data_IF_385091304844
#
_entry.id   IF_385091304844
#
_cell.length_a   1.000
_cell.length_b   1.000
_cell.length_c   1.000
_cell.angle_alpha   90.00
_cell.angle_beta   90.00
_cell.angle_gamma   90.00
#
_symmetry.space_group_name_H-M   'P 1'
#
loop_
_entity.id
_entity.type
_entity.pdbx_description
1 polymer ?
#
# COMPACT_ATOMS: atom_id res chain seq x y z
N UNK A 1 3.86 -26.32 -21.08
CA UNK A 1 3.47 -24.65 -20.13
C UNK A 1 4.93 -24.39 -19.90
N UNK A 2 4.33 -22.93 -19.53
CA UNK A 2 5.66 -22.08 -19.16
C UNK A 2 5.71 -21.94 -17.83
N UNK A 3 6.44 -22.13 -17.47
CA UNK A 3 6.79 -21.86 -15.89
C UNK A 3 7.06 -20.75 -15.19
N UNK A 4 6.43 -20.64 -14.36
CA UNK A 4 5.50 -18.94 -14.18
C UNK A 4 6.57 -18.73 -13.31
N UNK A 5 7.16 -19.63 -12.31
CA UNK A 5 8.38 -18.95 -11.28
C UNK A 5 8.78 -19.81 -10.65
N UNK A 6 10.59 -19.57 -9.88
CA UNK A 6 11.26 -20.65 -9.66
C UNK A 6 10.85 -20.69 -7.70
N UNK A 7 10.22 -19.63 -6.86
CA UNK A 7 9.70 -20.01 -5.56
C UNK A 7 8.17 -19.07 -5.73
N UNK A 8 7.76 -20.08 -4.74
CA UNK A 8 5.88 -19.65 -4.53
C UNK A 8 6.08 -18.86 -2.91
N UNK A 9 5.98 -17.86 -2.92
CA UNK A 9 5.79 -17.60 -1.06
C UNK A 9 4.03 -17.68 -0.81
N UNK A 10 3.37 -18.40 0.50
CA UNK A 10 2.26 -18.25 0.59
C UNK A 10 1.99 -17.90 2.15
N UNK A 11 0.85 -17.28 2.52
CA UNK A 11 0.56 -17.01 3.66
C UNK A 11 -0.32 -18.40 4.48
N UNK A 12 0.04 -18.54 5.57
CA UNK A 12 -0.98 -19.38 6.10
C UNK A 12 -1.18 -19.25 7.63
N UNK A 13 -2.99 -18.48 8.50
CA UNK A 13 -1.98 -18.37 9.37
C UNK A 13 -1.30 -17.26 9.95
N UNK A 14 -0.62 -17.50 11.14
CA UNK A 14 0.46 -16.42 11.77
C UNK A 14 1.98 -16.31 10.43
N UNK A 15 1.99 -17.60 9.67
CA UNK A 15 2.75 -17.82 8.94
C UNK A 15 3.39 -17.93 7.29
N UNK A 16 4.40 -17.76 7.55
CA UNK A 16 4.83 -17.01 5.58
C UNK A 16 5.62 -18.55 5.34
N UNK A 17 5.29 -19.55 3.96
CA UNK A 17 5.56 -20.94 3.53
C UNK A 17 6.43 -20.19 2.07
N UNK A 18 7.67 -20.77 1.83
CA UNK A 18 8.14 -20.80 0.50
C UNK A 18 8.15 -22.43 0.45
N UNK A 19 7.86 -22.68 -1.35
CA UNK A 19 8.48 -23.61 -2.13
C UNK A 19 8.90 -23.23 -3.10
N UNK A 20 9.92 -24.10 -3.19
CA UNK A 20 10.96 -23.99 -4.02
C UNK A 20 9.90 -25.53 -5.80
N UNK A 21 10.03 -24.47 -7.05
CA UNK A 21 9.44 -25.27 -7.61
C UNK A 21 10.17 -26.46 -8.42
N UNK A 22 11.67 -25.81 -8.26
CA UNK A 22 12.85 -26.93 -9.21
C UNK A 22 13.46 -27.77 -8.35
N UNK A 23 13.64 -27.73 -6.94
CA UNK A 23 14.22 -28.52 -6.16
C UNK A 23 13.78 -28.85 -4.78
N UNK A 24 13.79 -27.72 -4.05
CA UNK A 24 14.12 -28.60 -2.42
C UNK A 24 12.65 -28.83 -1.86
N UNK A 25 11.63 -28.42 -2.25
CA UNK A 25 10.29 -28.43 -1.79
C UNK A 25 9.45 -27.55 -0.93
N UNK A 26 9.56 -27.68 -0.25
CA UNK A 26 8.49 -26.83 1.20
C UNK A 26 10.03 -26.43 1.50
N UNK A 27 10.04 -25.28 2.19
CA UNK A 27 10.90 -24.62 3.57
C UNK A 27 10.28 -24.71 4.67
N UNK A 28 11.12 -24.11 5.56
CA UNK A 28 10.61 -24.29 7.45
C UNK A 28 9.84 -22.81 7.13
N UNK A 29 8.44 -23.22 7.85
CA UNK A 29 8.25 -21.91 7.57
C UNK A 29 8.60 -20.56 8.61
N UNK A 30 7.90 -19.45 8.67
CA UNK A 30 8.45 -18.04 9.61
C UNK A 30 7.49 -17.67 9.77
N UNK A 31 7.23 -17.51 11.30
CA UNK A 31 6.10 -16.41 12.34
C UNK A 31 6.32 -15.19 11.89
N UNK A 32 5.20 -14.80 11.39
CA UNK A 32 5.77 -13.19 10.68
C UNK A 32 4.76 -12.10 12.16
N UNK A 33 3.39 -12.86 12.22
CA UNK A 33 2.56 -12.44 13.37
C UNK A 33 2.13 -12.81 14.39
N UNK A 34 1.55 -12.60 15.37
CA UNK A 34 1.48 -13.33 16.74
C UNK A 34 0.32 -14.97 16.24
N UNK A 35 0.33 -16.26 16.70
CA UNK A 35 -0.02 -17.18 16.38
C UNK A 35 -2.11 -16.83 16.71
N UNK A 36 -2.63 -16.04 17.31
CA UNK A 36 -3.73 -15.70 17.60
C UNK A 36 -4.21 -14.76 16.12
N UNK A 37 -3.28 -14.37 15.53
CA UNK A 37 -4.06 -13.78 13.94
C UNK A 37 -3.42 -14.32 12.73
N UNK A 38 -3.74 -14.23 11.94
CA UNK A 38 -3.70 -14.47 10.54
C UNK A 38 -3.08 -13.11 9.22
N UNK A 39 -1.72 -13.49 8.84
CA UNK A 39 -1.43 -13.20 7.57
C UNK A 39 -2.71 -12.51 6.39
N UNK A 40 -3.11 -11.56 6.17
CA UNK A 40 -3.75 -11.34 5.05
C UNK A 40 -3.44 -10.09 3.95
N UNK A 41 -2.61 -9.63 4.18
CA UNK A 41 -2.00 -8.74 3.07
C UNK A 41 -0.49 -8.69 2.68
N UNK A 42 -0.08 -9.25 1.20
CA UNK A 42 1.03 -9.14 0.60
C UNK A 42 1.54 -8.67 -0.15
N UNK A 43 2.57 -7.39 -0.28
CA UNK A 43 2.66 -6.86 -1.30
C UNK A 43 4.63 -7.07 -1.41
N UNK A 44 4.96 -7.12 -2.58
CA UNK A 44 6.54 -7.23 -2.82
C UNK A 44 7.37 -5.88 -3.52
N UNK A 45 8.67 -5.96 -3.06
CA UNK A 45 9.66 -5.33 -4.15
C UNK A 45 10.96 -5.92 -3.91
N UNK A 46 11.30 -6.81 -5.22
CA UNK A 46 12.56 -6.93 -5.56
C UNK A 46 12.34 -8.29 -4.35
N UNK A 47 13.17 -8.25 -3.56
CA UNK A 47 13.23 -9.33 -2.69
C UNK A 47 12.29 -9.56 -1.41
N UNK A 48 12.09 -7.78 -1.31
CA UNK A 48 10.92 -7.69 -0.24
C UNK A 48 10.18 -8.14 -0.02
N UNK A 49 9.78 -8.50 0.88
CA UNK A 49 8.00 -8.87 0.95
C UNK A 49 7.54 -7.95 1.97
N UNK A 50 6.41 -6.90 1.94
CA UNK A 50 5.36 -6.39 2.92
C UNK A 50 4.29 -7.56 3.34
N UNK A 51 4.19 -7.69 4.51
CA UNK A 51 3.10 -8.27 5.01
C UNK A 51 2.60 -7.49 6.30
N UNK A 52 1.35 -7.97 6.70
CA UNK A 52 0.47 -7.75 7.88
C UNK A 52 -0.67 -8.48 8.05
N UNK A 53 -1.18 -8.49 9.68
CA UNK A 53 -2.26 -9.72 10.16
C UNK A 53 -3.75 -8.33 9.78
N UNK A 54 -4.47 -10.03 10.18
CA UNK A 54 -6.28 -9.14 9.51
C UNK A 54 -6.61 -7.81 10.56
N UNK A 55 -5.73 -7.72 11.50
CA UNK A 55 -6.27 -6.71 12.47
C UNK A 55 -4.85 -5.76 12.88
N UNK A 56 -4.22 -6.03 12.25
CA UNK A 56 -2.64 -5.09 12.39
C UNK A 56 -2.90 -3.90 12.14
N UNK A 57 -1.97 -3.15 12.97
CA UNK A 57 -0.98 -1.60 12.64
C UNK A 57 0.00 -1.89 12.46
N UNK A 58 0.24 -2.52 11.86
CA UNK A 58 1.77 -2.63 11.70
C UNK A 58 2.58 -3.64 10.56
N UNK A 59 3.39 -3.43 9.68
CA UNK A 59 3.62 -4.19 8.81
C UNK A 59 5.39 -4.36 8.51
N UNK A 60 5.19 -5.98 8.85
CA UNK A 60 6.40 -6.46 8.57
C UNK A 60 7.28 -7.08 6.84
N UNK A 61 8.40 -6.33 7.28
CA UNK A 61 9.62 -6.99 5.96
C UNK A 61 10.02 -8.20 6.01
N UNK A 62 10.00 -8.91 5.28
CA UNK A 62 10.20 -10.36 5.40
C UNK A 62 11.10 -10.35 4.01
N UNK A 63 12.33 -10.93 3.83
CA UNK A 63 13.16 -11.08 2.65
C UNK A 63 12.44 -12.52 2.32
N UNK A 64 12.40 -12.60 0.92
CA UNK A 64 11.29 -13.26 0.49
C UNK A 64 12.51 -14.94 0.12
N UNK A 65 13.70 -14.81 0.27
CA UNK A 65 14.70 -15.43 -0.12
C UNK A 65 14.87 -16.57 1.16
N UNK A 66 15.17 -15.73 2.10
CA UNK A 66 15.87 -16.21 3.64
C UNK A 66 14.96 -16.37 4.50
N UNK A 67 13.32 -15.89 4.20
CA UNK A 67 12.47 -15.75 4.96
C UNK A 67 12.70 -15.21 6.35
N UNK A 68 13.66 -14.62 6.79
CA UNK A 68 13.69 -13.78 7.52
C UNK A 68 13.12 -12.29 7.88
N UNK A 69 12.07 -12.16 8.69
CA UNK A 69 11.67 -10.49 9.26
C UNK A 69 12.53 -9.91 9.53
N UNK A 70 12.91 -8.90 8.88
CA UNK A 70 14.17 -7.97 9.22
C UNK A 70 13.75 -6.62 9.60
N UNK A 71 12.48 -6.20 9.42
CA UNK A 71 12.12 -4.76 9.61
C UNK A 71 10.60 -5.03 10.33
N UNK A 72 9.94 -4.07 10.84
CA UNK A 72 8.75 -3.96 10.99
C UNK A 72 8.44 -2.26 11.65
N UNK A 73 6.81 -1.87 11.44
CA UNK A 73 6.95 -0.61 11.74
C UNK A 73 5.32 -0.15 11.81
N UNK A 74 4.85 0.69 12.68
CA UNK A 74 3.59 0.75 12.43
C UNK A 74 3.18 2.12 12.27
N UNK A 75 1.55 1.89 11.96
CA UNK A 75 0.71 3.48 11.22
C UNK A 75 -0.33 3.83 12.37
N UNK A 76 -0.17 3.45 13.40
CA UNK A 76 -1.10 4.05 14.58
C UNK A 76 -0.96 5.34 14.90
N UNK A 77 0.35 5.42 15.17
CA UNK A 77 0.24 7.08 15.83
C UNK A 77 0.16 8.29 14.74
N UNK A 78 0.75 7.72 13.57
CA UNK A 78 0.60 8.38 12.30
C UNK A 78 -1.11 8.98 12.49
N UNK A 79 -1.88 7.70 11.90
CA UNK A 79 -3.35 7.95 12.00
C UNK A 79 -4.00 8.78 13.45
N UNK A 80 -3.54 8.55 14.29
CA UNK A 80 -4.21 9.06 15.84
C UNK A 80 -3.31 10.84 15.25
N UNK A 81 -2.47 11.01 14.99
CA UNK A 81 -2.23 12.41 14.61
C UNK A 81 -2.86 13.44 13.57
N UNK A 82 -3.37 12.37 12.49
CA UNK A 82 -4.16 13.09 11.80
C UNK A 82 -5.81 13.19 11.63
N UNK A 83 -6.16 12.33 13.07
CA UNK A 83 -7.50 12.09 13.49
C UNK A 83 -7.59 13.54 14.32
N UNK A 84 -6.71 14.11 15.19
CA UNK A 84 -6.40 14.73 16.48
C UNK A 84 -7.68 16.36 16.09
N UNK A 85 -8.20 16.79 14.76
CA UNK A 85 -8.81 17.71 14.55
C UNK A 85 -9.99 17.38 14.47
N UNK A 86 -10.71 15.89 14.91
CA UNK A 86 -12.01 15.38 14.45
C UNK A 86 -12.60 15.30 16.24
N UNK A 87 -13.80 15.29 15.85
CA UNK A 87 -14.72 14.86 17.40
C UNK A 87 -13.91 13.58 17.79
N UNK A 88 -14.54 13.92 19.11
CA UNK A 88 -13.45 12.87 20.04
C UNK A 88 -14.60 11.04 19.49
N UNK A 89 -15.57 11.68 19.53
CA UNK A 89 -16.37 10.50 19.30
C UNK A 89 -16.09 9.66 17.55
N UNK A 90 -15.95 10.24 17.13
CA UNK A 90 -15.37 9.70 15.68
C UNK A 90 -14.04 9.07 15.77
N UNK A 91 -12.58 9.81 16.14
CA UNK A 91 -11.57 9.64 16.53
C UNK A 91 -11.65 8.35 17.37
N UNK A 92 -12.43 7.33 18.86
CA UNK A 92 -12.45 6.87 19.25
C UNK A 92 -12.95 5.66 18.51
N UNK A 93 -14.16 5.83 17.33
CA UNK A 93 -14.77 4.85 16.57
C UNK A 93 -13.79 4.71 15.86
N UNK A 94 -12.52 5.36 14.83
CA UNK A 94 -11.90 5.38 13.58
C UNK A 94 -10.33 4.54 14.16
N UNK A 95 -10.24 5.04 15.18
CA UNK A 95 -9.10 4.55 15.95
C UNK A 95 -8.98 2.52 16.81
N UNK A 96 -10.28 2.39 17.50
CA UNK A 96 -11.00 1.76 17.74
C UNK A 96 -10.94 0.35 16.72
N UNK A 97 -11.45 0.88 15.71
CA UNK A 97 -11.20 -0.66 14.75
C UNK A 97 -9.90 -0.35 13.81
N UNK A 98 -9.33 0.29 13.89
CA UNK A 98 -7.98 0.95 13.17
C UNK A 98 -7.23 -0.16 12.89
N UNK A 99 -6.82 -0.64 11.24
CA UNK A 99 -6.30 -1.54 10.61
C UNK A 99 -6.02 -1.02 9.22
N UNK A 100 -4.61 -1.64 8.98
CA UNK A 100 -4.25 -1.96 7.78
C UNK A 100 -5.27 -2.70 6.89
N UNK A 101 -6.05 -2.13 5.48
CA UNK A 101 -7.32 -2.82 5.15
C UNK A 101 -6.35 -3.23 3.90
N UNK A 102 -5.62 -2.29 2.80
CA UNK A 102 -5.02 -2.82 1.90
C UNK A 102 -3.21 -2.30 1.57
N UNK A 103 -2.26 -3.15 1.08
CA UNK A 103 -1.07 -2.47 0.52
C UNK A 103 -0.89 -2.74 -0.93
N UNK A 104 -0.32 -1.89 -0.95
CA UNK A 104 0.51 -2.03 -2.61
C UNK A 104 1.80 -1.44 -2.93
N UNK A 105 2.64 -2.08 -3.56
CA UNK A 105 3.95 -1.12 -4.15
C UNK A 105 4.08 -0.21 -5.40
N UNK A 106 4.52 0.81 -5.52
CA UNK A 106 4.41 1.56 -6.69
C UNK A 106 4.90 2.79 -6.53
N UNK A 107 5.45 2.98 -7.77
CA UNK A 107 7.12 4.35 -7.83
C UNK A 107 7.57 4.65 -6.63
N UNK A 108 8.38 3.26 -6.22
CA UNK A 108 9.00 3.66 -4.83
C UNK A 108 8.54 3.70 -3.95
N UNK A 109 7.75 3.50 -3.63
CA UNK A 109 6.85 3.51 -2.37
C UNK A 109 5.91 2.68 -1.84
N UNK A 110 5.75 2.21 -0.70
CA UNK A 110 4.82 1.64 -0.18
C UNK A 110 3.55 1.89 0.09
N UNK A 111 2.43 2.01 -0.26
CA UNK A 111 1.38 2.53 -0.25
C UNK A 111 0.38 1.82 0.80
N UNK A 112 -0.25 2.10 1.33
CA UNK A 112 -1.08 1.80 2.74
C UNK A 112 -2.64 2.33 2.98
N UNK A 113 -3.54 1.48 2.68
CA UNK A 113 -5.18 2.14 3.20
C UNK A 113 -5.43 1.33 4.20
N UNK A 114 -5.87 2.62 5.42
CA UNK A 114 -6.45 2.11 6.48
C UNK A 114 -7.80 1.98 6.42
N UNK A 115 -8.44 1.12 7.54
CA UNK A 115 -9.98 1.25 7.91
C UNK A 115 -10.78 2.67 8.25
N UNK A 116 -9.61 3.55 8.34
CA UNK A 116 -10.30 4.99 9.07
C UNK A 116 -10.48 5.86 7.63
N UNK A 117 -9.90 4.77 6.53
CA UNK A 117 -10.02 6.00 4.92
C UNK A 117 -8.96 6.60 4.55
N UNK A 118 -7.56 6.60 5.78
CA UNK A 118 -6.42 7.28 5.30
C UNK A 118 -5.70 6.81 3.74
N UNK A 119 -5.31 7.01 3.04
CA UNK A 119 -4.18 6.70 1.98
C UNK A 119 -2.70 7.21 2.54
N UNK A 120 -2.44 6.31 2.90
CA UNK A 120 -0.60 6.77 3.69
C UNK A 120 0.58 6.04 2.84
N UNK A 121 1.59 6.79 2.50
CA UNK A 121 2.72 6.16 1.90
C UNK A 121 4.22 6.59 2.68
N UNK A 122 4.95 5.76 2.07
CA UNK A 122 6.42 5.82 2.39
C UNK A 122 7.26 5.23 1.50
N UNK A 123 8.87 5.74 1.76
CA UNK A 123 9.53 5.50 0.61
C UNK A 123 9.77 3.63 0.49
N UNK A 124 10.09 2.99 -0.14
CA UNK A 124 10.37 1.84 0.58
C UNK A 124 11.84 1.66 0.76
N UNK A 125 12.69 2.48 0.73
CA UNK A 125 14.24 2.07 1.21
C UNK A 125 13.60 2.01 2.88
N UNK A 126 13.07 3.40 3.47
CA UNK A 126 13.10 4.24 4.15
C UNK A 126 11.98 2.44 5.15
N UNK A 127 11.27 1.96 4.37
CA UNK A 127 9.97 1.06 4.76
C UNK A 127 11.03 -0.14 5.04
N UNK A 128 12.04 -0.61 4.53
CA UNK A 128 13.13 -1.60 4.55
C UNK A 128 13.97 -1.50 5.71
N UNK A 129 14.42 -0.14 5.71
CA UNK A 129 15.20 0.12 6.86
C UNK A 129 15.07 0.64 7.98
N UNK A 130 14.25 0.95 8.34
CA UNK A 130 14.26 2.68 9.00
C UNK A 130 12.85 1.57 10.30
N UNK A 131 12.67 1.73 11.57
CA UNK A 131 12.00 1.31 12.60
C UNK A 131 11.04 2.34 12.27
N UNK A 132 10.85 3.12 12.22
CA UNK A 132 10.22 4.52 12.47
C UNK A 132 10.18 5.42 10.66
N UNK A 133 9.99 4.91 9.27
CA UNK A 133 10.28 5.32 8.40
C UNK A 133 8.85 6.74 8.08
N UNK A 134 9.36 7.57 7.57
CA UNK A 134 8.26 8.83 7.34
C UNK A 134 7.25 8.21 6.75
N UNK A 135 5.95 8.32 7.14
CA UNK A 135 4.52 8.27 6.72
C UNK A 135 3.88 9.72 6.27
N UNK A 136 3.58 9.75 4.98
CA UNK A 136 2.82 10.19 4.22
C UNK A 136 1.27 10.41 4.03
N UNK A 137 0.72 11.13 4.53
CA UNK A 137 -0.58 11.07 4.24
C UNK A 137 -1.17 11.79 2.80
N UNK A 138 -1.95 11.09 2.08
CA UNK A 138 -2.59 11.89 1.10
C UNK A 138 -3.53 13.09 1.63
N UNK A 139 -3.69 14.28 1.07
CA UNK A 139 -4.77 15.06 1.86
C UNK A 139 -6.30 15.34 1.95
N UNK A 140 -6.77 13.59 0.37
CA UNK A 140 -7.94 13.73 0.35
C UNK A 140 -7.67 11.88 0.80
N UNK A 141 -8.90 11.47 1.09
CA UNK A 141 -9.19 10.14 1.58
C UNK A 141 -10.31 9.31 1.08
N UNK A 142 -10.51 8.23 1.93
CA UNK A 142 -12.04 8.05 2.55
C UNK A 142 -12.74 8.28 3.53
N UNK A 143 -14.14 8.43 3.25
CA UNK A 143 -14.86 8.76 5.03
C UNK A 143 -14.95 7.36 5.86
N UNK A 144 -14.83 6.04 4.84
CA UNK A 144 -14.93 4.74 5.67
C UNK A 144 -13.82 3.92 5.21
N UNK A 145 -13.23 2.73 5.00
CA UNK A 145 -12.61 1.82 5.25
C UNK A 145 -11.80 1.75 3.57
N UNK A 146 -10.51 2.08 3.18
CA UNK A 146 -9.56 2.38 1.84
C UNK A 146 -9.61 0.59 1.66
N UNK A 147 -10.01 0.04 0.83
CA UNK A 147 -10.01 -1.34 0.27
C UNK A 147 -9.27 -2.07 -0.66
N UNK A 148 -9.03 -1.19 -1.63
CA UNK A 148 -8.37 -1.43 -2.28
C UNK A 148 -7.53 -0.77 -2.98
N UNK A 149 -5.65 -0.99 -3.07
CA UNK A 149 -5.18 0.05 -3.81
C UNK A 149 -4.73 -0.25 -4.87
N UNK A 150 -4.19 0.41 -6.59
CA UNK A 150 -4.17 -0.70 -7.47
C UNK A 150 -3.37 0.66 -8.42
N UNK A 151 -2.24 -0.02 -8.25
CA UNK A 151 -1.23 0.56 -9.52
C UNK A 151 -1.65 0.91 -10.97
N UNK A 152 -1.89 1.83 -11.39
CA UNK A 152 -1.80 2.11 -12.67
C UNK A 152 -1.21 2.65 -13.82
N UNK A 153 -0.59 2.07 -15.08
CA UNK A 153 -0.28 2.42 -16.15
C UNK A 153 -0.99 3.22 -16.98
N UNK A 154 -0.77 4.60 -17.34
CA UNK A 154 -1.69 5.31 -17.97
C UNK A 154 -0.70 6.21 -19.25
N UNK A 155 -1.16 5.13 -20.26
CA UNK A 155 -0.03 6.09 -21.64
C UNK A 155 -0.57 7.05 -22.20
N UNK A 156 -0.30 8.05 -22.21
CA UNK A 156 -1.03 9.64 -22.35
C UNK A 156 -0.75 9.58 -24.17
N UNK A 157 -1.66 9.20 -25.21
CA UNK A 157 -1.55 10.00 -25.92
C UNK A 157 -1.24 11.40 -26.18
N UNK A 158 -0.72 12.24 -26.30
CA UNK A 158 -0.57 13.19 -26.30
C UNK A 158 -0.54 13.45 -28.22
N UNK A 159 -2.05 14.00 -28.36
CA UNK A 159 -2.24 14.44 -29.76
C UNK A 159 -1.96 16.04 -29.58
N UNK A 160 -0.15 15.66 -29.29
CA UNK A 160 0.59 17.56 -29.94
C UNK A 160 -0.03 17.78 -31.62
N UNK A 161 -0.99 19.01 -31.27
CA UNK A 161 -0.94 19.85 -32.50
C UNK A 161 0.31 20.20 -32.99
N UNK A 162 1.06 19.65 -34.06
CA UNK A 162 2.63 19.73 -34.59
C UNK A 162 2.47 21.59 -35.32
N UNK A 163 3.60 22.05 -34.86
CA UNK A 163 4.18 23.02 -35.32
C UNK A 163 5.62 22.71 -36.40
N UNK A 164 5.75 21.66 -36.14
CA UNK A 164 7.64 21.28 -36.58
C UNK A 164 7.85 19.51 -36.64
N UNK A 165 8.51 19.62 -37.45
CA UNK A 165 9.03 18.17 -37.92
C UNK A 165 9.95 17.28 -37.62
N UNK A 166 10.30 16.41 -37.15
CA UNK A 166 11.31 14.97 -36.99
C UNK A 166 11.77 14.84 -35.25
N UNK A 167 10.32 14.46 -34.59
CA UNK A 167 11.07 13.72 -33.19
C UNK A 167 9.91 12.56 -32.54
N UNK A 168 10.49 11.28 -32.86
CA UNK A 168 9.60 10.28 -32.29
C UNK A 168 8.36 10.49 -31.32
N UNK A 169 7.35 10.62 -31.12
CA UNK A 169 6.34 11.03 -30.08
C UNK A 169 7.38 9.39 -29.06
N UNK A 170 7.76 10.04 -27.95
CA UNK A 170 7.91 9.69 -26.83
C UNK A 170 7.04 9.15 -25.70
N UNK A 171 6.21 8.24 -25.92
CA UNK A 171 4.79 7.89 -25.27
C UNK A 171 5.49 8.10 -24.03
N UNK A 172 5.28 9.34 -23.10
CA UNK A 172 5.13 9.34 -22.08
C UNK A 172 4.18 8.31 -21.17
N UNK A 173 4.65 7.32 -20.24
CA UNK A 173 3.87 6.58 -19.43
C UNK A 173 3.73 6.95 -18.03
N UNK A 174 2.64 7.29 -17.27
CA UNK A 174 2.42 7.64 -16.46
C UNK A 174 2.01 6.62 -15.36
N UNK A 175 2.46 6.52 -13.96
CA UNK A 175 2.00 5.67 -13.41
C UNK A 175 1.07 6.29 -12.51
N UNK A 176 0.14 6.22 -11.86
CA UNK A 176 -0.72 6.34 -11.04
C UNK A 176 -1.33 5.13 -10.07
N UNK A 177 -1.53 5.81 -9.09
CA UNK A 177 -2.08 4.99 -8.27
C UNK A 177 -3.61 5.50 -7.84
N UNK A 178 -4.53 4.26 -7.91
CA UNK A 178 -5.90 4.24 -7.88
C UNK A 178 -6.48 3.88 -6.54
N UNK A 179 -6.85 4.26 -5.76
CA UNK A 179 -7.42 3.78 -3.92
C UNK A 179 -9.08 3.45 -3.93
N UNK A 180 -9.67 2.56 -4.00
CA UNK A 180 -11.43 2.53 -3.92
C UNK A 180 -11.43 2.27 -2.20
N UNK A 181 -12.63 2.62 -1.57
CA UNK A 181 -13.13 2.88 -0.52
C UNK A 181 -14.41 3.47 -0.44
N UNK A 182 -14.62 3.69 0.91
CA UNK A 182 -16.38 3.96 0.99
C UNK A 182 -16.12 5.57 1.41
N UNK A 183 -17.27 7.06 0.66
CA UNK A 183 -17.18 7.66 0.62
C UNK A 183 -15.74 8.72 -0.02
N UNK A 184 -15.94 9.77 0.03
CA UNK A 184 -14.69 11.00 -0.25
C UNK A 184 -14.40 11.71 0.98
N UNK A 185 -13.19 11.49 2.07
CA UNK A 185 -13.64 12.70 3.14
C UNK A 185 -12.01 13.65 2.29
N UNK A 186 -12.51 14.50 1.72
CA UNK A 186 -11.44 15.73 1.45
C UNK A 186 -10.83 16.60 2.36
N UNK A 187 -11.34 16.29 3.65
CA UNK A 187 -11.17 17.35 4.92
C UNK A 187 -11.92 18.86 4.99
N UNK A 188 -12.30 19.06 3.88
CA UNK A 188 -12.97 20.04 3.93
C UNK A 188 -14.62 19.83 4.44
N UNK A 189 -15.17 21.07 5.52
CA UNK A 189 -16.21 21.27 6.23
C UNK A 189 -17.53 20.75 5.73
N UNK A 190 -17.51 20.52 4.53
CA UNK A 190 -18.89 20.92 3.27
C UNK A 190 -19.49 18.87 2.88
N UNK A 191 -18.96 17.71 3.78
CA UNK A 191 -19.53 16.85 3.60
C UNK A 191 -20.92 16.80 3.13
N UNK A 192 -20.85 16.20 2.07
CA UNK A 192 -22.83 16.04 2.16
C UNK A 192 -22.70 14.40 2.95
N UNK A 193 -23.55 14.33 3.44
CA UNK A 193 -23.15 12.70 4.54
C UNK A 193 -23.79 11.79 3.54
N UNK A 194 -24.57 12.02 2.48
CA UNK A 194 -25.75 10.97 1.25
C UNK A 194 -24.54 10.53 0.70
N UNK A 195 -22.97 11.19 0.56
CA UNK A 195 -22.63 10.82 -0.46
C UNK A 195 -21.13 9.58 0.41
N UNK A 196 -21.29 9.55 1.74
CA UNK A 196 -20.31 8.75 2.50
C UNK A 196 -20.62 7.07 2.78
N UNK A 197 -21.68 6.97 1.94
CA UNK A 197 -21.98 5.25 1.61
C UNK A 197 -21.93 5.25 0.59
N UNK A 198 -21.35 5.63 -0.72
CA UNK A 198 -20.72 4.99 -2.34
C UNK A 198 -19.81 4.84 -1.59
N UNK A 199 -18.88 3.86 -2.68
CA UNK A 199 -17.68 3.56 -3.00
C UNK A 199 -17.11 4.80 -4.12
N UNK A 200 -16.33 5.05 -3.72
CA UNK A 200 -15.32 6.35 -4.34
C UNK A 200 -13.80 5.49 -4.61
N UNK A 201 -13.51 5.80 -5.96
CA UNK A 201 -12.58 5.73 -6.92
C UNK A 201 -11.22 7.21 -7.10
N UNK A 202 -10.59 7.23 -6.18
CA UNK A 202 -9.32 8.05 -6.19
C UNK A 202 -8.02 8.35 -6.36
N UNK A 203 -8.03 8.98 -7.69
CA UNK A 203 -6.39 8.33 -8.64
C UNK A 203 -5.19 9.48 -8.17
N UNK A 204 -4.08 8.86 -7.72
CA UNK A 204 -3.10 9.47 -7.04
C UNK A 204 -1.95 9.51 -8.45
N UNK A 205 -1.74 10.71 -8.63
CA UNK A 205 -0.28 11.19 -9.12
C UNK A 205 0.96 10.86 -8.62
N UNK A 206 1.83 9.81 -9.07
CA UNK A 206 3.18 9.42 -8.35
C UNK A 206 4.18 10.48 -8.82
N UNK A 207 4.67 11.56 -8.02
CA UNK A 207 5.58 12.06 -8.44
C UNK A 207 6.91 11.14 -8.73
N UNK A 208 7.40 11.44 -9.73
CA UNK A 208 8.42 10.46 -10.53
C UNK A 208 9.43 11.24 -9.64
N UNK A 209 10.21 10.36 -8.22
CA UNK A 209 11.32 10.89 -7.49
C UNK A 209 12.89 10.96 -8.70
N UNK A 210 12.97 12.07 -9.34
CA UNK A 210 14.26 12.25 -10.25
C UNK A 210 15.27 11.62 -10.06
N UNK A 211 15.73 10.93 -10.74
CA UNK A 211 17.00 10.26 -11.11
C UNK A 211 17.90 11.31 -9.99
N UNK A 212 19.06 10.24 -9.21
CA UNK A 212 19.79 11.44 -8.71
C UNK A 212 20.82 10.90 -9.86
N UNK A 213 20.82 12.97 -10.36
CA UNK A 213 21.80 12.99 -11.33
C UNK A 213 23.45 12.73 -10.93
#
# INVERSE_FOLDING_TARGET
MCQVGRRLILASGHQIHAFDTEGAGWEAPVDVVVSSDSVSLMASSGSVIFCCGRKATNIHAVDAFSLKVFNHFGIAACVRNQLAGREDIIREHKMGCLRISCITVATSQLWIGTSAGLVISTPLHCAKTQQNPPLSVREMGHAGPCRVLLPINVAFTRKVKRMSLNVPSQQASQLLVASCGEGLDDRTSSQDPTNDAINHLIFWKCSQLCDPS
#
